data_IF_267634978538
#
_entry.id   IF_267634978538
#
_cell.length_a   1.000
_cell.length_b   1.000
_cell.length_c   1.000
_cell.angle_alpha   90.00
_cell.angle_beta   90.00
_cell.angle_gamma   90.00
#
_symmetry.space_group_name_H-M   'P 1'
#
loop_
_entity.id
_entity.type
_entity.pdbx_description
1 polymer ?
#
# COMPACT_ATOMS: atom_id res chain seq x y z
N UNK A 1 3.41 -1.23 5.15
CA UNK A 1 4.44 -1.51 4.46
C UNK A 1 4.91 -0.54 3.07
N UNK A 2 6.48 -0.56 3.31
CA UNK A 2 6.52 0.51 1.60
C UNK A 2 8.25 -0.23 1.75
N UNK A 3 8.64 0.20 -0.12
CA UNK A 3 9.71 -0.04 -0.41
C UNK A 3 10.78 1.29 0.25
N UNK A 4 11.67 1.35 -0.21
CA UNK A 4 12.74 2.12 -0.27
C UNK A 4 14.20 1.48 -1.01
N UNK A 5 15.15 2.93 -1.37
CA UNK A 5 16.01 2.66 -1.10
C UNK A 5 17.04 2.35 -0.71
N UNK A 6 18.10 1.34 -0.13
CA UNK A 6 18.79 1.20 0.17
C UNK A 6 20.38 0.75 -0.39
N UNK A 7 21.66 1.32 -0.75
CA UNK A 7 22.77 0.73 -1.21
C UNK A 7 22.32 0.80 -2.63
N UNK A 8 21.55 1.08 -3.38
CA UNK A 8 21.08 1.44 -4.89
C UNK A 8 20.17 0.35 -4.93
N UNK A 9 19.76 -0.75 -4.11
CA UNK A 9 18.59 -1.85 -4.29
C UNK A 9 17.44 -1.29 -3.54
N UNK A 10 16.34 -1.89 -4.23
CA UNK A 10 15.11 -1.19 -3.55
C UNK A 10 14.61 -2.71 -2.09
N UNK A 11 14.42 -2.16 -1.00
CA UNK A 11 14.10 -3.18 0.07
C UNK A 11 13.04 -2.82 0.40
N UNK A 12 12.23 -3.46 0.83
CA UNK A 12 10.80 -3.61 1.61
C UNK A 12 11.19 -2.71 3.03
N UNK A 13 9.77 -2.19 3.99
CA UNK A 13 10.16 -2.51 5.37
C UNK A 13 8.92 -1.98 5.91
N UNK A 14 8.49 -2.71 6.94
CA UNK A 14 7.65 -1.90 7.76
C UNK A 14 7.54 -1.08 8.22
N UNK A 15 6.87 -0.61 9.96
CA UNK A 15 7.05 0.40 10.90
C UNK A 15 8.62 0.81 11.04
N UNK A 16 9.13 -0.41 11.78
CA UNK A 16 10.14 -0.37 12.82
C UNK A 16 11.06 -1.67 11.69
N UNK A 17 11.35 -2.24 10.53
CA UNK A 17 12.34 -3.39 10.40
C UNK A 17 12.05 -3.88 8.79
N UNK A 18 12.84 -4.26 8.30
CA UNK A 18 12.60 -5.03 7.06
C UNK A 18 11.49 -5.78 7.12
N UNK A 19 11.39 -6.14 5.90
CA UNK A 19 10.11 -7.06 5.40
C UNK A 19 9.96 -8.18 4.56
N UNK A 20 10.91 -8.97 5.15
CA UNK A 20 11.89 -10.16 4.26
C UNK A 20 10.65 -10.74 3.06
N UNK A 21 9.26 -11.25 3.81
CA UNK A 21 8.74 -12.26 3.85
C UNK A 21 7.77 -11.31 2.14
N UNK A 22 7.75 -9.73 2.67
CA UNK A 22 7.34 -8.88 1.69
C UNK A 22 8.17 -8.65 0.57
N UNK A 23 9.08 -8.39 0.93
CA UNK A 23 10.56 -8.39 -0.42
C UNK A 23 10.18 -9.91 -1.51
N UNK A 24 10.43 -10.74 -0.83
CA UNK A 24 9.82 -11.65 -1.53
C UNK A 24 8.44 -12.23 -2.35
N UNK A 25 7.38 -11.69 -1.66
CA UNK A 25 6.56 -11.42 -2.24
C UNK A 25 6.08 -10.56 -3.71
N UNK A 26 6.67 -9.23 -3.53
CA UNK A 26 6.64 -8.26 -4.12
C UNK A 26 7.54 -8.84 -5.74
N UNK A 27 8.70 -9.44 -5.45
CA UNK A 27 10.10 -9.66 -6.78
C UNK A 27 8.83 -11.06 -7.25
N UNK A 28 8.02 -11.65 -7.07
CA UNK A 28 7.14 -12.59 -7.60
C UNK A 28 6.19 -12.11 -8.58
N UNK A 29 5.81 -10.53 -8.41
CA UNK A 29 4.93 -10.03 -8.59
C UNK A 29 5.46 -8.72 -9.92
N UNK A 30 5.38 -9.05 -11.28
CA UNK A 30 5.88 -8.04 -11.92
C UNK A 30 4.46 -6.76 -12.35
N UNK A 31 3.80 -6.50 -11.79
CA UNK A 31 3.07 -5.61 -10.99
C UNK A 31 3.47 -4.46 -10.06
N UNK A 32 4.10 -5.14 -9.49
CA UNK A 32 5.13 -3.67 -8.39
C UNK A 32 6.07 -3.39 -8.79
N UNK A 33 6.85 -3.87 -9.58
CA UNK A 33 7.88 -3.78 -10.25
C UNK A 33 7.91 -1.72 -10.52
N UNK A 34 6.59 -1.23 -11.05
CA UNK A 34 6.25 0.31 -10.79
C UNK A 34 6.63 0.89 -9.47
N UNK A 35 6.20 0.26 -8.44
CA UNK A 35 6.22 0.84 -6.87
C UNK A 35 7.46 0.90 -6.59
N UNK A 36 8.33 0.25 -7.08
CA UNK A 36 9.71 0.06 -7.12
C UNK A 36 10.38 1.36 -7.94
N UNK A 37 9.59 1.63 -8.35
CA UNK A 37 10.41 2.73 -9.66
C UNK A 37 9.62 4.08 -9.24
N UNK A 38 8.94 4.10 -8.47
CA UNK A 38 8.38 5.32 -8.03
C UNK A 38 9.52 5.77 -6.81
N UNK A 39 10.42 4.92 -6.13
CA UNK A 39 11.03 5.22 -5.09
C UNK A 39 12.70 5.62 -5.59
N UNK A 40 12.51 5.32 -6.55
CA UNK A 40 13.82 5.90 -7.57
C UNK A 40 13.77 7.10 -7.92
N UNK A 41 11.97 7.62 -8.30
CA UNK A 41 12.12 8.79 -8.93
C UNK A 41 11.57 9.68 -7.57
N UNK A 42 12.00 9.44 -6.50
CA UNK A 42 11.05 9.99 -5.23
C UNK A 42 10.44 10.16 -4.65
N UNK A 43 9.60 8.92 -4.77
CA UNK A 43 8.42 8.73 -4.39
C UNK A 43 8.16 7.46 -3.76
N UNK A 44 7.25 7.45 -2.39
CA UNK A 44 7.13 6.37 -1.90
C UNK A 44 5.74 5.73 -1.29
N UNK A 45 5.26 4.95 -2.32
CA UNK A 45 4.49 3.87 -1.98
C UNK A 45 4.00 3.47 -0.76
N UNK A 46 3.17 3.23 -0.57
CA UNK A 46 2.42 3.20 0.77
C UNK A 46 1.89 1.84 1.19
N UNK A 47 1.76 0.67 1.31
CA UNK A 47 1.10 -0.74 0.71
C UNK A 47 0.38 -1.08 2.25
N UNK A 48 -0.69 -1.35 2.42
CA UNK A 48 -1.15 -2.72 3.92
C UNK A 48 -0.78 -3.59 3.21
N UNK A 49 -0.02 -4.95 4.09
CA UNK A 49 0.32 -5.70 3.98
C UNK A 49 -0.63 -7.01 4.18
N UNK A 50 -1.59 -7.56 3.89
CA UNK A 50 -2.90 -8.68 4.06
C UNK A 50 -1.63 -9.88 3.99
N UNK A 51 -1.73 -10.12 5.23
CA UNK A 51 -0.95 -12.03 5.23
C UNK A 51 -2.03 -12.98 5.35
N UNK A 52 -1.63 -13.94 4.50
CA UNK A 52 -2.83 -15.23 4.39
C UNK A 52 -2.47 -16.00 6.07
N UNK A 53 -3.49 -16.41 6.63
CA UNK A 53 -2.99 -17.18 7.81
C UNK A 53 -4.06 -16.69 9.16
N UNK A 54 -3.62 -17.51 10.44
CA UNK A 54 -4.49 -16.64 11.43
C UNK A 54 -4.23 -15.50 11.86
N UNK A 55 -5.32 -14.88 11.95
CA UNK A 55 -5.76 -13.25 11.83
C UNK A 55 -4.32 -12.51 12.61
N UNK A 56 -3.72 -11.84 11.88
CA UNK A 56 -3.23 -10.88 12.75
C UNK A 56 -3.70 -9.73 13.17
N UNK A 57 -4.38 -9.93 14.23
CA UNK A 57 -5.30 -8.56 14.83
C UNK A 57 -6.81 -9.43 14.85
N UNK A 58 -7.85 -8.31 13.74
CA UNK A 58 -9.31 -8.64 13.80
C UNK A 58 -9.93 -8.98 12.37
N UNK A 59 -9.20 -8.88 11.39
CA UNK A 59 -9.41 -9.42 9.80
C UNK A 59 -8.92 -10.52 9.56
N UNK A 60 -9.32 -11.76 9.11
CA UNK A 60 -8.77 -12.83 8.59
C UNK A 60 -8.44 -12.48 6.84
N UNK A 61 -7.26 -12.88 6.35
CA UNK A 61 -7.20 -13.07 4.61
C UNK A 61 -6.82 -14.74 4.56
N UNK A 62 -7.76 -14.83 2.89
CA UNK A 62 -7.45 -15.98 2.25
C UNK A 62 -6.05 -15.65 1.42
N UNK A 63 -6.17 -15.25 1.27
CA UNK A 63 -4.67 -15.15 0.56
C UNK A 63 -3.99 -13.94 0.84
N UNK A 64 -2.37 -14.06 0.51
CA UNK A 64 -1.81 -13.15 1.20
C UNK A 64 -1.70 -11.79 -0.09
N UNK A 65 -1.56 -10.52 0.17
CA UNK A 65 -1.72 -9.58 -1.17
C UNK A 65 -0.91 -8.30 -0.10
N UNK A 66 -0.80 -7.39 -1.15
CA UNK A 66 -0.06 -6.29 -0.78
C UNK A 66 -1.41 -5.12 -1.80
N UNK A 67 -1.83 -4.26 -0.74
CA UNK A 67 -3.18 -3.61 -1.21
C UNK A 67 -2.66 -1.78 -1.22
N UNK A 68 -2.36 -1.60 -2.18
CA UNK A 68 -2.01 0.26 -2.39
C UNK A 68 -3.04 1.19 -1.88
N UNK A 69 -2.33 2.10 -0.91
CA UNK A 69 -2.91 2.76 0.21
C UNK A 69 -2.79 4.31 0.33
N UNK A 70 -1.79 4.81 -0.38
CA UNK A 70 -1.27 5.87 -0.59
C UNK A 70 0.18 5.85 -1.32
N UNK A 71 0.83 6.94 -1.98
CA UNK A 71 2.01 7.64 -2.61
C UNK A 71 2.15 8.89 -2.69
N UNK A 72 3.53 8.94 -1.47
CA UNK A 72 3.99 9.98 -1.09
C UNK A 72 5.30 10.41 -1.98
N UNK A 73 5.04 12.47 -2.37
CA UNK A 73 6.19 12.77 -2.64
C UNK A 73 7.61 12.79 -1.51
N UNK A 74 8.73 12.28 -1.58
CA UNK A 74 9.80 12.48 -0.28
C UNK A 74 10.30 14.16 -0.19
N UNK A 75 9.62 14.99 -1.08
CA UNK A 75 10.77 15.92 -0.62
C UNK A 75 9.60 16.91 -0.61
N UNK A 76 8.32 16.96 -1.40
CA UNK A 76 7.24 18.07 -0.60
C UNK A 76 6.06 17.24 0.47
N UNK A 77 6.49 15.82 0.95
CA UNK A 77 5.67 15.48 1.85
C UNK A 77 4.21 15.05 1.19
N UNK A 78 3.79 15.23 0.28
CA UNK A 78 2.54 15.46 -0.61
C UNK A 78 1.89 14.13 -0.69
N UNK A 79 0.43 14.31 -0.83
CA UNK A 79 0.27 12.77 -1.38
C UNK A 79 -0.81 13.17 -2.79
N UNK A 80 -0.55 11.66 -3.72
CA UNK A 80 -0.93 11.59 -4.48
C UNK A 80 -2.69 11.52 -4.86
N UNK A 81 -3.48 12.28 -5.47
CA UNK A 81 -4.75 11.48 -6.27
C UNK A 81 -4.76 10.54 -6.23
N UNK A 82 -6.14 9.95 -5.68
CA UNK A 82 -6.45 8.70 -5.60
C UNK A 82 -6.97 8.02 -7.31
N UNK A 83 -7.23 9.13 -8.23
CA UNK A 83 -7.77 8.57 -9.26
C UNK A 83 -6.11 8.30 -9.99
N UNK A 84 -4.80 8.73 -9.56
CA UNK A 84 -3.70 8.45 -9.95
C UNK A 84 -3.19 6.85 -9.53
N UNK A 85 -3.64 6.50 -8.23
CA UNK A 85 -3.16 5.59 -7.48
C UNK A 85 -3.34 4.48 -8.53
N UNK A 86 -5.10 4.76 -9.23
CA UNK A 86 -5.20 4.02 -10.15
C UNK A 86 -4.80 2.97 -11.30
N UNK A 87 -3.66 4.65 -11.76
CA UNK A 87 -3.09 3.80 -12.95
C UNK A 87 -1.74 3.26 -12.51
N UNK A 88 -1.67 2.94 -11.23
CA UNK A 88 -0.68 2.11 -11.11
C UNK A 88 0.06 0.77 -11.28
N UNK A 89 -1.58 0.10 -11.35
CA UNK A 89 -1.45 -1.54 -12.22
C UNK A 89 -1.64 -2.16 -10.08
N UNK A 90 -1.07 -1.63 -8.80
CA UNK A 90 -1.38 -2.19 -8.17
C UNK A 90 -2.61 -2.40 -7.58
N UNK A 91 -3.41 -3.69 -6.95
CA UNK A 91 -4.49 -3.48 -5.87
C UNK A 91 -4.58 -2.50 -5.03
N UNK A 92 -5.94 -1.59 -4.91
CA UNK A 92 -5.86 -0.22 -4.48
C UNK A 92 -7.11 -0.31 -3.82
N UNK A 93 -6.70 0.02 -2.40
CA UNK A 93 -7.96 0.58 -1.10
C UNK A 93 -9.03 1.03 -2.11
N UNK A 94 -10.67 0.40 -1.96
CA UNK A 94 -11.86 0.67 -2.08
C UNK A 94 -11.86 2.52 -1.20
N UNK A 95 -11.94 3.27 -2.82
CA UNK A 95 -12.41 4.64 -1.73
C UNK A 95 -13.76 5.18 -1.84
N UNK A 96 -14.04 4.97 0.06
CA UNK A 96 -15.81 5.39 0.39
C UNK A 96 -15.62 6.81 -0.07
N UNK A 97 -16.77 7.45 -0.98
CA UNK A 97 -16.88 8.88 -1.00
C UNK A 97 -17.72 9.00 -0.01
N UNK A 98 -17.64 10.31 0.91
CA UNK A 98 -18.28 10.67 1.92
C UNK A 98 -18.72 12.45 1.70
N UNK A 99 -20.08 12.94 2.12
CA UNK A 99 -19.67 14.12 1.68
C UNK A 99 -19.51 14.87 3.19
N UNK A 100 -20.38 14.20 4.76
CA UNK A 100 -19.30 14.54 5.66
C UNK A 100 -19.47 13.44 6.76
N UNK A 101 -18.79 13.94 7.88
CA UNK A 101 -18.94 12.88 8.87
C UNK A 101 -19.89 11.84 9.28
N UNK A 102 -21.59 12.42 9.68
CA UNK A 102 -22.96 11.98 9.42
C UNK A 102 -23.15 11.04 7.88
N UNK A 103 -22.67 11.10 6.84
CA UNK A 103 -22.94 10.49 5.81
C UNK A 103 -22.13 9.15 6.28
N UNK A 104 -20.64 8.98 6.19
CA UNK A 104 -20.20 8.20 6.48
C UNK A 104 -20.38 7.14 8.11
N UNK A 105 -20.87 7.66 8.96
CA UNK A 105 -21.70 6.79 10.02
C UNK A 105 -22.47 6.05 9.73
N UNK A 106 -23.69 7.01 8.37
CA UNK A 106 -24.24 6.04 8.46
C UNK A 106 -24.28 4.37 7.05
N UNK A 107 -22.80 4.85 6.21
CA UNK A 107 -22.23 3.60 5.27
C UNK A 107 -21.75 3.07 6.21
N UNK A 108 -21.30 2.52 7.38
CA UNK A 108 -20.55 1.77 8.06
C UNK A 108 -21.63 0.58 8.95
N UNK A 109 -22.83 1.19 9.17
CA UNK A 109 -23.99 0.63 9.74
C UNK A 109 -24.93 -0.34 8.94
N UNK A 110 -24.37 -0.33 7.49
CA UNK A 110 -25.42 -0.88 6.84
C UNK A 110 -24.90 -2.56 6.04
N UNK A 111 -23.71 -2.48 6.74
CA UNK A 111 -22.84 -3.61 6.49
C UNK A 111 -23.30 -4.99 7.46
#
# INVERSE_FOLDING_TARGET
>A
VSPFLLEGSVRWAGKSALAPEVEAFAASRPALRRAEDLVRRGFTPIFEWCEAGPPVGVITHEESRLVLIAVRDMAAGDFWPFERLQTLGCETVEAVAFDDLASLQNSTRAQ
#
